data_IF_666960223131
#
_entry.id   IF_666960223131
#
_cell.length_a   1.000
_cell.length_b   1.000
_cell.length_c   1.000
_cell.angle_alpha   90.00
_cell.angle_beta   90.00
_cell.angle_gamma   90.00
#
_symmetry.space_group_name_H-M   'P 1'
#
loop_
_entity.id
_entity.type
_entity.pdbx_description
1 polymer ?
#
# COMPACT_ATOMS: atom_id res chain seq x y z
N UNK A 1 26.71 14.49 19.25
CA UNK A 1 26.61 13.66 17.93
C UNK A 1 25.58 14.39 17.49
N UNK A 2 25.36 15.79 16.15
CA UNK A 2 24.35 15.94 15.31
C UNK A 2 24.31 15.11 14.42
N UNK A 3 22.31 14.66 14.39
CA UNK A 3 22.79 13.83 13.14
C UNK A 3 22.28 15.33 12.02
N UNK A 4 23.34 15.12 11.07
CA UNK A 4 23.14 16.44 10.37
C UNK A 4 22.19 15.54 9.13
N UNK A 5 21.34 16.34 8.86
CA UNK A 5 19.83 16.46 8.16
C UNK A 5 20.53 15.89 7.12
N UNK A 6 20.58 14.33 6.58
CA UNK A 6 20.78 13.90 4.62
C UNK A 6 19.97 14.92 3.88
N UNK A 7 19.96 15.63 3.60
CA UNK A 7 19.66 16.77 2.49
C UNK A 7 20.42 16.53 1.25
N UNK A 8 19.58 15.77 0.37
CA UNK A 8 20.19 15.52 -0.89
C UNK A 8 20.12 16.79 -1.38
N UNK A 9 21.35 17.68 -1.83
CA UNK A 9 21.36 18.59 -2.70
C UNK A 9 21.69 18.27 -4.19
N UNK A 10 20.73 18.04 -4.90
CA UNK A 10 20.38 18.17 -6.52
C UNK A 10 19.05 18.41 -6.27
N UNK A 11 18.63 19.89 -7.41
CA UNK A 11 17.66 19.89 -7.83
C UNK A 11 16.67 19.03 -8.36
N UNK A 12 16.08 17.87 -7.59
CA UNK A 12 15.08 16.69 -7.62
C UNK A 12 13.71 17.45 -7.51
N UNK A 13 13.23 17.23 -8.71
CA UNK A 13 11.62 16.94 -9.03
C UNK A 13 10.49 16.43 -7.58
N UNK A 14 10.09 17.18 -6.97
CA UNK A 14 9.48 16.85 -6.19
C UNK A 14 8.28 15.45 -6.39
N UNK A 15 8.41 14.45 -5.12
CA UNK A 15 7.31 12.85 -5.91
C UNK A 15 6.45 12.91 -4.72
N UNK A 16 5.04 13.44 -4.99
CA UNK A 16 3.92 14.14 -4.44
C UNK A 16 3.34 12.07 -4.24
N UNK A 17 3.37 11.96 -2.96
CA UNK A 17 3.17 10.64 -2.85
C UNK A 17 1.72 10.64 -2.13
N UNK A 18 0.64 10.13 -2.02
CA UNK A 18 -0.76 9.53 -1.40
C UNK A 18 -0.87 8.59 -0.83
N UNK A 19 -1.13 8.71 0.04
CA UNK A 19 -1.42 7.60 1.15
C UNK A 19 -2.92 7.46 1.50
N UNK A 20 -4.36 6.69 0.93
CA UNK A 20 -5.29 7.01 1.45
C UNK A 20 -5.50 6.30 2.28
N UNK A 21 -6.47 6.73 3.50
CA UNK A 21 -6.59 6.70 5.00
C UNK A 21 -8.19 6.80 4.59
N UNK A 22 -8.68 5.58 5.31
CA UNK A 22 -10.30 5.61 5.68
C UNK A 22 -10.63 4.82 6.96
N UNK A 23 -11.91 4.95 7.47
CA UNK A 23 -12.31 4.27 8.76
C UNK A 23 -11.96 2.47 8.92
N UNK A 24 -11.35 1.95 9.42
CA UNK A 24 -11.23 0.36 9.72
C UNK A 24 -9.96 -0.02 8.94
N UNK A 25 -9.27 1.38 8.28
CA UNK A 25 -7.80 0.91 7.63
C UNK A 25 -7.01 -0.21 8.43
N UNK A 26 -6.14 -1.15 8.19
CA UNK A 26 -5.20 -1.73 8.48
C UNK A 26 -4.23 -0.81 8.61
N UNK A 27 -3.30 -0.36 10.00
CA UNK A 27 -2.76 0.50 10.37
C UNK A 27 -1.23 0.60 9.51
N UNK A 28 -0.42 -0.73 9.41
CA UNK A 28 0.83 -1.44 9.30
C UNK A 28 0.55 -0.91 7.38
N UNK A 29 -0.45 -1.48 7.27
CA UNK A 29 -0.90 -1.12 5.40
C UNK A 29 -0.54 0.31 5.02
N UNK A 30 -0.62 1.15 5.81
CA UNK A 30 -0.66 2.72 5.47
C UNK A 30 0.97 3.12 6.31
N UNK A 31 1.32 2.69 7.31
CA UNK A 31 2.42 3.42 7.72
C UNK A 31 3.52 2.50 7.51
N UNK A 32 3.59 1.56 6.85
CA UNK A 32 4.25 0.40 6.27
C UNK A 32 5.42 1.10 4.72
N UNK A 33 4.36 1.27 4.12
CA UNK A 33 4.97 2.34 3.26
C UNK A 33 5.54 3.59 3.17
N UNK A 34 4.92 4.01 3.94
CA UNK A 34 5.43 5.78 4.52
C UNK A 34 6.82 5.47 5.20
N UNK A 35 7.00 4.73 6.10
CA UNK A 35 8.34 4.44 6.49
C UNK A 35 9.37 4.44 5.63
N UNK A 36 8.97 3.89 4.48
CA UNK A 36 10.33 3.70 3.14
C UNK A 36 10.17 4.84 2.50
N UNK A 37 8.74 5.27 1.78
CA UNK A 37 8.57 6.27 1.05
C UNK A 37 9.00 7.31 0.89
N UNK A 38 9.13 7.58 2.42
CA UNK A 38 9.23 9.48 2.64
C UNK A 38 10.63 9.53 3.05
N UNK A 39 11.33 8.50 2.83
CA UNK A 39 12.97 8.47 2.50
C UNK A 39 13.34 8.86 0.88
N UNK A 40 12.50 8.45 0.28
CA UNK A 40 13.00 8.67 -1.08
C UNK A 40 13.38 10.37 -1.41
N UNK A 41 14.08 10.78 -2.16
CA UNK A 41 15.25 12.07 -2.60
C UNK A 41 13.69 12.63 -2.81
N UNK A 42 13.44 13.95 -2.46
CA UNK A 42 12.36 14.97 -2.93
C UNK A 42 10.86 14.12 -2.32
N UNK A 43 10.46 12.86 -1.47
CA UNK A 43 9.59 12.68 -1.31
C UNK A 43 8.48 14.10 -0.47
N UNK A 44 7.41 13.96 -1.29
CA UNK A 44 6.23 14.84 -0.42
C UNK A 44 5.38 13.82 -0.32
N UNK A 45 5.11 13.38 1.02
CA UNK A 45 4.00 12.32 1.30
C UNK A 45 2.53 13.16 2.07
N UNK A 46 1.67 12.42 1.25
CA UNK A 46 0.27 13.39 1.92
C UNK A 46 -0.54 12.25 2.09
N UNK A 47 -1.27 12.19 3.04
CA UNK A 47 -2.19 11.69 3.94
C UNK A 47 -3.51 11.51 3.41
N UNK A 48 -3.86 11.10 2.74
CA UNK A 48 -5.65 11.74 2.32
C UNK A 48 -6.72 10.71 2.49
N UNK A 49 -8.04 11.71 2.62
CA UNK A 49 -8.89 10.71 2.84
C UNK A 49 -10.21 11.57 2.09
N UNK A 50 -11.35 10.71 1.84
CA UNK A 50 -12.98 11.52 1.50
C UNK A 50 -12.71 12.63 2.01
N UNK A 51 -12.28 13.08 3.50
CA UNK A 51 -12.47 13.58 4.31
C UNK A 51 -11.56 13.90 5.18
N UNK A 52 -10.93 15.39 5.23
CA UNK A 52 -9.67 15.27 6.04
C UNK A 52 -9.81 15.16 7.40
N UNK A 53 -8.79 14.63 8.46
CA UNK A 53 -8.73 14.23 9.92
C UNK A 53 -8.77 12.84 10.33
N UNK A 54 -9.31 12.84 12.47
CA UNK A 54 -8.78 11.49 12.34
C UNK A 54 -10.02 9.96 11.45
N UNK A 55 -8.75 9.25 11.16
CA UNK A 55 -9.46 7.87 10.85
C UNK A 55 -9.11 6.81 11.50
N UNK A 56 -10.52 6.00 12.27
CA UNK A 56 -9.96 5.20 13.46
C UNK A 56 -9.35 3.54 12.63
N UNK A 57 -8.57 3.01 13.12
CA UNK A 57 -8.08 1.55 12.37
C UNK A 57 -8.85 0.69 12.49
N UNK A 58 -8.09 -0.63 11.68
CA UNK A 58 -9.11 -2.04 11.97
C UNK A 58 -8.94 -2.40 13.76
N UNK A 59 -8.40 -2.07 14.21
CA UNK A 59 -8.15 -2.32 16.13
C UNK A 59 -7.44 -1.31 17.21
N UNK A 60 -8.54 -1.48 18.04
CA UNK A 60 -8.36 -0.80 19.05
C UNK A 60 -7.98 0.79 18.90
N UNK A 61 -7.85 1.62 19.88
CA UNK A 61 -7.77 3.00 19.85
C UNK A 61 -6.49 3.74 19.00
N UNK A 62 -6.32 3.15 17.97
CA UNK A 62 -5.06 4.13 17.34
C UNK A 62 -5.99 4.28 16.28
N UNK A 63 -4.94 6.00 16.09
CA UNK A 63 -5.98 6.79 14.74
C UNK A 63 -4.92 6.84 13.87
N UNK A 64 -4.96 7.21 12.74
CA UNK A 64 -3.97 8.00 11.76
C UNK A 64 -4.96 9.33 11.29
N UNK A 65 -4.04 10.18 10.71
CA UNK A 65 -5.16 11.78 11.18
C UNK A 65 -4.45 11.80 9.08
N UNK A 66 -5.89 11.98 8.33
CA UNK A 66 -5.23 11.95 6.74
C UNK A 66 -5.57 14.14 7.27
N UNK A 67 -4.42 14.29 6.87
CA UNK A 67 -4.49 15.94 6.59
C UNK A 67 -4.77 16.69 5.24
N UNK A 68 -4.96 16.06 4.31
CA UNK A 68 -5.35 16.49 3.10
C UNK A 68 -7.06 15.39 2.34
N UNK A 69 -7.75 16.32 1.78
CA UNK A 69 -8.42 15.74 1.12
C UNK A 69 -8.17 14.88 -0.02
N UNK A 70 -9.36 13.91 -1.07
CA UNK A 70 -9.05 13.80 -1.83
C UNK A 70 -8.59 14.89 -3.22
N UNK A 71 -9.41 16.16 -2.88
CA UNK A 71 -9.70 16.65 -3.89
C UNK A 71 -8.32 17.98 -3.77
N UNK A 72 -7.46 17.44 -2.79
CA UNK A 72 -6.28 18.57 -2.31
C UNK A 72 -4.96 17.71 -3.21
N UNK A 73 -5.30 16.94 -3.65
CA UNK A 73 -4.15 16.07 -3.86
C UNK A 73 -4.76 15.17 -5.29
N UNK A 74 -4.61 15.98 -6.60
CA UNK A 74 -5.67 15.41 -7.59
C UNK A 74 -4.61 14.85 -8.59
N UNK A 75 -3.23 14.75 -8.26
CA UNK A 75 -2.22 14.59 -9.40
C UNK A 75 -0.56 14.10 -8.57
N UNK A 76 -0.99 12.68 -7.58
CA UNK A 76 0.15 12.10 -6.82
C UNK A 76 0.84 11.44 -7.92
N UNK A 77 2.53 11.35 -7.90
CA UNK A 77 3.24 10.55 -8.66
C UNK A 77 2.96 9.43 -8.01
N UNK A 78 2.84 9.00 -6.90
CA UNK A 78 2.43 7.65 -6.02
C UNK A 78 1.19 7.84 -5.72
N UNK A 79 0.95 6.44 -5.88
CA UNK A 79 -0.65 6.23 -4.81
C UNK A 79 -0.85 4.90 -4.02
N UNK A 80 -0.76 4.93 -2.96
CA UNK A 80 -1.07 3.79 -2.23
C UNK A 80 -2.56 3.64 -1.63
N UNK A 81 -2.61 2.64 -1.91
CA UNK A 81 -4.43 2.05 -0.91
C UNK A 81 -3.95 1.11 -0.59
N UNK A 82 -4.25 1.51 1.13
CA UNK A 82 -3.87 0.65 1.87
C UNK A 82 -5.16 -0.61 2.22
N UNK A 83 -5.14 -1.21 2.42
CA UNK A 83 -6.28 -2.29 2.56
C UNK A 83 -6.87 -2.57 4.48
N UNK A 84 -7.55 -3.54 4.82
CA UNK A 84 -7.93 -3.25 6.29
C UNK A 84 -10.02 -3.71 6.10
N UNK A 85 -10.63 -4.10 7.46
CA UNK A 85 -12.06 -4.25 6.81
C UNK A 85 -12.94 -3.05 6.43
N UNK A 86 -12.69 -1.65 6.47
CA UNK A 86 -13.13 -0.44 5.72
C UNK A 86 -12.84 -0.66 4.86
N UNK A 87 -12.03 -1.02 3.45
CA UNK A 87 -12.13 -1.33 1.92
C UNK A 87 -13.04 -1.70 1.80
N UNK A 88 -14.06 -2.20 2.68
CA UNK A 88 -15.06 -3.25 1.91
C UNK A 88 -16.67 -1.81 1.46
N UNK A 89 -16.33 -0.52 2.49
CA UNK A 89 -17.30 0.74 2.11
C UNK A 89 -16.46 1.19 0.69
N UNK A 90 -15.39 1.76 0.79
CA UNK A 90 -14.86 1.76 -0.75
C UNK A 90 -15.26 1.27 -2.11
N UNK A 91 -15.32 0.00 -1.80
CA UNK A 91 -15.87 -0.39 -3.33
C UNK A 91 -17.40 -0.06 -3.76
N UNK A 92 -17.83 0.87 -3.17
CA UNK A 92 -18.66 1.53 -3.42
C UNK A 92 -19.02 2.97 -3.22
N UNK A 93 -17.64 3.25 -3.01
CA UNK A 93 -17.76 5.13 -3.23
C UNK A 93 -17.09 5.37 -4.17
N UNK A 94 -18.34 6.08 -5.00
CA UNK A 94 -17.80 6.14 -6.10
C UNK A 94 -16.84 7.79 -5.88
N UNK A 95 -16.87 8.56 -5.37
CA UNK A 95 -15.89 9.87 -4.97
C UNK A 95 -14.75 9.21 -4.75
N UNK A 96 -14.00 8.28 -3.92
CA UNK A 96 -13.07 7.69 -4.03
C UNK A 96 -12.37 6.88 -5.19
N UNK A 97 -13.13 5.86 -5.90
CA UNK A 97 -13.67 5.22 -7.04
C UNK A 97 -13.04 6.30 -8.56
N UNK A 98 -13.99 7.67 -8.75
CA UNK A 98 -13.45 8.49 -9.79
C UNK A 98 -12.22 8.98 -9.19
N UNK A 99 -11.47 9.13 -7.85
CA UNK A 99 -9.90 10.10 -7.49
C UNK A 99 -9.40 8.92 -8.13
N UNK A 100 -9.15 7.53 -7.83
CA UNK A 100 -8.69 7.12 -7.78
C UNK A 100 -8.11 6.60 -9.63
N UNK A 101 -9.02 6.46 -10.44
CA UNK A 101 -9.17 6.66 -12.06
C UNK A 101 -8.19 7.54 -12.18
N UNK A 102 -8.68 9.15 -12.35
CA UNK A 102 -8.29 9.94 -12.14
C UNK A 102 -6.56 10.65 -12.24
N UNK A 103 -6.51 9.89 -10.81
CA UNK A 103 -5.09 9.95 -10.15
C UNK A 103 -4.22 8.90 -11.06
N UNK A 104 -4.55 8.13 -11.36
CA UNK A 104 -4.43 6.94 -11.91
C UNK A 104 -3.35 7.08 -13.52
N UNK A 105 -4.71 7.93 -14.36
CA UNK A 105 -4.04 8.76 -15.29
C UNK A 105 -2.29 8.85 -15.59
N UNK A 106 -2.20 9.59 -14.67
CA UNK A 106 -1.55 10.87 -14.39
C UNK A 106 -0.13 10.54 -13.46
N UNK A 107 -0.16 9.67 -12.05
CA UNK A 107 0.79 8.66 -11.84
C UNK A 107 1.60 7.83 -12.22
N UNK A 108 3.03 8.03 -11.64
CA UNK A 108 4.04 7.11 -12.44
C UNK A 108 3.35 5.26 -11.84
N UNK A 109 3.12 5.49 -10.62
CA UNK A 109 2.78 4.02 -9.87
C UNK A 109 1.33 4.47 -9.23
N UNK A 110 0.13 3.34 -9.51
CA UNK A 110 -0.48 3.19 -8.72
C UNK A 110 -0.76 2.03 -7.64
N UNK A 111 -0.61 2.07 -7.09
CA UNK A 111 -0.42 0.71 -5.56
C UNK A 111 -1.47 0.47 -4.67
N UNK A 112 -1.12 -1.02 -4.16
CA UNK A 112 -2.01 -1.37 -3.10
C UNK A 112 -1.22 -2.41 -2.25
N UNK A 113 -2.09 -2.03 -1.21
CA UNK A 113 -1.78 -2.93 0.21
C UNK A 113 -2.57 -3.90 0.67
N UNK A 114 -2.65 -5.90 0.98
CA UNK A 114 -3.60 -6.21 1.39
C UNK A 114 -5.23 -5.96 0.58
N UNK A 115 -5.87 -5.43 0.95
CA UNK A 115 -7.42 -5.66 0.22
C UNK A 115 -7.38 -4.41 -0.66
N UNK A 116 -6.39 -3.38 -0.77
CA UNK A 116 -6.24 -2.35 -1.09
C UNK A 116 -6.34 -2.76 -2.19
N UNK A 117 -5.81 -3.75 -2.97
CA UNK A 117 -6.33 -4.37 -4.15
C UNK A 117 -7.60 -4.68 -4.83
N UNK A 118 -8.27 -4.60 -3.76
CA UNK A 118 -9.77 -5.28 -4.26
C UNK A 118 -10.71 -3.68 -4.64
N UNK A 119 -10.23 -2.37 -3.74
CA UNK A 119 -10.44 -1.27 -4.28
C UNK A 119 -10.09 -0.52 -5.76
N UNK A 120 -8.54 -1.07 -5.92
CA UNK A 120 -7.96 -1.01 -7.35
C UNK A 120 -8.83 -1.71 -8.00
N UNK A 121 -9.40 -2.57 -8.08
CA UNK A 121 -10.36 -3.80 -8.74
C UNK A 121 -11.40 -3.05 -9.38
N UNK A 122 -12.00 -2.58 -7.87
CA UNK A 122 -13.79 -1.74 -8.07
C UNK A 122 -13.19 -0.55 -8.81
N UNK A 123 -12.29 0.23 -9.17
CA UNK A 123 -11.69 1.30 -9.66
C UNK A 123 -11.57 0.37 -11.30
N UNK A 124 -11.68 -0.27 -11.42
CA UNK A 124 -11.46 -1.49 -13.01
C UNK A 124 -9.73 -1.01 -13.68
N UNK A 125 -9.04 -0.77 -12.46
CA UNK A 125 -7.45 -0.87 -12.43
C UNK A 125 -6.58 -1.97 -12.72
N UNK A 126 -7.61 -2.98 -12.78
CA UNK A 126 -6.91 -4.28 -12.53
C UNK A 126 -7.39 -5.38 -13.66
N UNK A 127 -8.20 -4.85 -14.45
CA UNK A 127 -8.49 -5.93 -15.55
C UNK A 127 -7.47 -6.31 -16.64
N UNK A 128 -7.10 -7.39 -16.46
CA UNK A 128 -6.14 -7.93 -17.78
C UNK A 128 -4.79 -8.20 -17.24
N UNK A 129 -4.64 -7.92 -15.81
CA UNK A 129 -3.47 -7.93 -15.31
C UNK A 129 -3.45 -8.78 -13.96
N UNK A 130 -1.93 -9.22 -13.82
CA UNK A 130 -1.44 -10.00 -12.83
C UNK A 130 -1.91 -8.90 -11.64
N UNK A 131 -2.18 -9.60 -10.34
CA UNK A 131 -2.28 -8.94 -8.70
C UNK A 131 -2.06 -9.82 -8.06
N UNK A 132 -2.14 -9.34 -6.85
CA UNK A 132 -2.34 -10.16 -5.32
C UNK A 132 -2.54 -8.97 -4.46
N UNK A 133 -2.98 -9.73 -3.08
CA UNK A 133 -3.44 -9.44 -2.20
C UNK A 133 -3.38 -9.98 -1.11
N UNK A 134 -4.01 -9.67 -0.02
CA UNK A 134 -3.68 -10.04 1.46
C UNK A 134 -4.48 -12.25 1.08
N UNK A 135 -3.75 -12.78 1.31
CA UNK A 135 -3.99 -14.01 0.60
C UNK A 135 -6.10 -14.72 1.03
N UNK A 136 -6.37 -14.23 2.08
CA UNK A 136 -7.90 -14.50 2.22
C UNK A 136 -8.41 -13.80 0.77
N UNK A 137 -8.15 -12.69 0.49
CA UNK A 137 -9.02 -11.73 -0.79
C UNK A 137 -8.05 -12.30 -1.77
N UNK A 138 -7.15 -12.38 -2.09
CA UNK A 138 -6.32 -12.03 -3.78
C UNK A 138 -7.67 -13.09 -4.53
N UNK A 139 -7.94 -14.55 -4.20
CA UNK A 139 -8.60 -15.26 -5.33
C UNK A 139 -10.40 -14.44 -5.74
N UNK A 140 -10.80 -13.16 -5.04
CA UNK A 140 -11.64 -12.96 -5.20
C UNK A 140 -11.14 -11.31 -6.13
N UNK A 141 -10.07 -10.89 -6.87
CA UNK A 141 -9.26 -10.70 -7.43
C UNK A 141 -10.11 -11.10 -9.03
N UNK A 142 -10.03 -12.18 -9.40
CA UNK A 142 -11.22 -12.53 -10.53
C UNK A 142 -12.05 -12.35 -10.83
N UNK A 143 -12.97 -11.51 -9.96
CA UNK A 143 -14.07 -10.78 -9.76
C UNK A 143 -13.74 -9.34 -10.67
N UNK A 144 -13.03 -8.42 -10.45
CA UNK A 144 -12.26 -7.37 -11.55
C UNK A 144 -11.71 -7.98 -12.28
N UNK A 145 -11.68 -9.04 -13.27
CA UNK A 145 -10.96 -9.24 -14.48
C UNK A 145 -9.39 -9.04 -14.01
N UNK A 146 -8.99 -9.46 -12.91
CA UNK A 146 -7.65 -9.65 -12.45
C UNK A 146 -7.05 -11.07 -12.75
N UNK A 147 -5.84 -11.29 -12.72
CA UNK A 147 -5.27 -13.26 -12.59
C UNK A 147 -4.23 -12.75 -11.24
N UNK A 148 -5.72 -13.36 -10.59
CA UNK A 148 -4.18 -13.63 -9.18
C UNK A 148 -3.54 -14.19 -9.01
N UNK A 149 -2.11 -14.28 -8.12
CA UNK A 149 -1.05 -14.53 -8.20
C UNK A 149 -0.42 -14.64 -6.84
N UNK A 150 -0.05 -15.44 -6.56
CA UNK A 150 0.57 -16.00 -5.53
C UNK A 150 1.76 -15.08 -5.14
N UNK A 151 2.35 -14.00 -5.07
CA UNK A 151 3.47 -13.59 -5.53
C UNK A 151 2.83 -12.46 -4.14
N UNK A 152 4.18 -12.11 -3.28
CA UNK A 152 4.01 -11.57 -2.59
C UNK A 152 3.94 -9.58 -2.43
N UNK A 153 4.74 -8.72 -3.75
CA UNK A 153 4.73 -7.79 -4.73
C UNK A 153 4.40 -8.39 -6.21
N UNK A 154 3.59 -7.56 -7.02
CA UNK A 154 3.39 -8.20 -7.92
C UNK A 154 3.31 -6.48 -8.75
N UNK A 155 4.53 -6.71 -9.72
CA UNK A 155 4.41 -5.69 -10.87
C UNK A 155 3.77 -5.68 -11.89
N UNK A 156 2.64 -4.82 -12.39
CA UNK A 156 1.92 -4.99 -13.59
C UNK A 156 1.73 -3.67 -14.58
N UNK A 157 2.89 -3.31 -15.19
CA UNK A 157 2.91 -1.77 -16.24
C UNK A 157 3.16 -1.22 -14.89
N UNK A 158 2.25 0.45 -14.62
CA UNK A 158 2.53 0.70 -13.45
C UNK A 158 1.35 0.48 -12.11
N UNK A 159 0.93 -0.45 -12.46
CA UNK A 159 0.21 -0.42 -10.96
C UNK A 159 1.34 -1.82 -10.30
N UNK A 160 1.06 -2.01 -8.87
CA UNK A 160 1.69 -2.26 -8.05
C UNK A 160 0.97 -2.77 -6.70
N UNK A 161 0.88 -4.25 -6.69
CA UNK A 161 -0.17 -4.65 -5.47
C UNK A 161 0.81 -5.65 -4.75
N UNK A 162 0.52 -5.31 -3.57
CA UNK A 162 1.41 -6.45 -2.19
C UNK A 162 0.44 -6.72 -1.77
N UNK A 163 0.96 -8.48 -1.12
CA UNK A 163 0.01 -9.05 -0.14
C UNK A 163 0.08 -8.53 1.20
N UNK A 164 -0.46 -9.08 2.04
CA UNK A 164 -1.14 -8.67 3.66
C UNK A 164 0.09 -8.16 4.33
N UNK A 165 -0.60 -7.27 4.97
CA UNK A 165 -0.17 -6.36 5.87
C UNK A 165 1.70 -6.03 5.64
N UNK A 166 2.09 -6.76 6.14
CA UNK A 166 3.84 -6.62 5.97
C UNK A 166 4.43 -6.79 4.72
N UNK A 167 3.95 -6.75 3.73
CA UNK A 167 4.12 -6.84 2.27
C UNK A 167 4.43 -5.54 2.08
N UNK A 168 4.09 -4.44 2.80
CA UNK A 168 3.70 -2.86 2.48
C UNK A 168 5.17 -2.29 2.52
N UNK A 169 5.79 -2.72 2.81
CA UNK A 169 7.48 -2.25 3.63
C UNK A 169 8.07 -2.75 2.60
N UNK A 170 8.35 -4.27 1.69
CA UNK A 170 8.50 -4.73 0.60
C UNK A 170 8.19 -4.04 -0.39
N UNK A 171 7.05 -3.93 -0.87
CA UNK A 171 6.29 -3.09 -2.06
C UNK A 171 6.97 -1.80 -2.12
N UNK A 172 7.33 -0.87 -0.59
CA UNK A 172 8.02 0.55 -1.06
C UNK A 172 9.21 0.03 -1.13
N UNK A 173 9.91 -0.86 -0.74
CA UNK A 173 11.31 -0.72 -1.22
C UNK A 173 11.73 -1.56 -2.55
N UNK A 174 11.08 -2.06 -3.61
CA UNK A 174 10.24 -2.18 -4.77
C UNK A 174 10.35 -0.83 -5.74
N UNK A 175 9.61 0.11 -4.77
CA UNK A 175 9.38 1.31 -5.70
C UNK A 175 10.63 2.25 -5.14
N UNK A 176 11.06 1.90 -4.17
CA UNK A 176 12.19 3.13 -4.60
C UNK A 176 13.11 2.61 -5.10
N UNK A 177 13.65 1.70 -5.34
CA UNK A 177 14.35 1.11 -6.11
C UNK A 177 14.00 1.46 -7.85
N UNK A 178 12.67 1.34 -8.30
CA UNK A 178 12.78 1.51 -9.15
C UNK A 178 12.73 3.55 -9.77
N UNK A 179 12.33 4.08 -8.22
CA UNK A 179 12.01 5.54 -8.43
C UNK A 179 13.37 6.18 -8.48
N UNK A 180 14.47 5.79 -7.63
CA UNK A 180 15.79 6.36 -7.53
C UNK A 180 16.48 5.36 -7.57
N UNK A 181 16.49 4.05 -7.73
CA UNK A 181 17.74 3.13 -8.30
C UNK A 181 18.04 2.20 -6.70
N UNK A 182 18.59 1.26 -6.90
CA UNK A 182 18.85 0.41 -5.97
C UNK A 182 19.79 0.85 -4.88
N UNK A 183 20.71 1.41 -5.12
CA UNK A 183 21.70 1.60 -3.92
C UNK A 183 20.72 2.70 -2.56
N UNK A 184 20.02 3.57 -3.64
CA UNK A 184 19.32 4.43 -2.50
C UNK A 184 17.87 3.03 -1.70
N UNK A 185 17.30 2.35 -2.48
CA UNK A 185 16.90 1.73 -1.70
C UNK A 185 17.56 0.53 -0.65
N UNK A 186 18.59 0.64 -0.86
CA UNK A 186 19.42 -0.49 -0.11
C UNK A 186 19.82 0.22 0.58
N UNK A 187 20.12 1.78 0.53
CA UNK A 187 20.46 2.45 2.12
C UNK A 187 19.43 2.83 2.43
N UNK A 188 17.68 3.03 2.18
CA UNK A 188 16.41 2.82 2.74
C UNK A 188 16.27 1.87 3.81
N UNK A 189 16.49 0.36 3.02
CA UNK A 189 16.23 -0.56 3.86
C UNK A 189 17.24 -0.94 5.19
N UNK A 190 18.91 -0.50 5.07
CA UNK A 190 19.30 -0.47 6.26
C UNK A 190 18.72 0.82 6.78
N UNK A 191 18.99 1.67 6.59
CA UNK A 191 18.21 2.79 7.80
C UNK A 191 17.08 2.46 8.24
N UNK A 192 16.36 1.72 8.24
CA UNK A 192 15.02 1.64 8.83
C UNK A 192 15.10 0.37 9.14
N UNK A 193 16.60 -0.74 9.10
CA UNK A 193 16.65 -1.79 9.78
C UNK A 193 16.13 -2.79 9.86
N UNK A 194 15.47 -2.93 8.29
CA UNK A 194 14.56 -4.09 7.57
C UNK A 194 14.99 -5.40 7.33
N UNK A 195 15.44 -6.24 8.29
CA UNK A 195 15.74 -7.54 8.60
C UNK A 195 15.31 -8.48 9.21
N UNK A 196 13.57 -8.81 8.52
CA UNK A 196 12.96 -9.28 9.36
C UNK A 196 13.45 -10.96 9.57
N UNK A 197 13.18 -11.06 10.95
CA UNK A 197 13.73 -12.71 11.76
C UNK A 197 12.55 -12.93 12.57
N UNK A 198 11.69 -13.87 11.81
CA UNK A 198 10.19 -13.73 12.05
C UNK A 198 10.80 -15.30 13.42
N UNK A 199 10.19 -15.24 14.72
CA UNK A 199 10.29 -16.52 15.23
C UNK A 199 9.63 -17.90 15.04
N UNK A 200 8.65 -17.38 13.84
CA UNK A 200 7.67 -18.87 13.15
C UNK A 200 7.85 -18.49 12.14
N UNK A 201 7.96 -19.94 11.07
CA UNK A 201 7.81 -20.06 9.70
C UNK A 201 6.22 -20.45 9.18
N UNK A 202 5.47 -19.15 9.70
CA UNK A 202 4.21 -19.46 9.44
C UNK A 202 3.24 -18.11 8.36
N UNK A 203 3.94 -17.76 8.12
CA UNK A 203 3.87 -15.86 7.71
C UNK A 203 3.51 -16.21 6.30
N UNK A 204 3.13 -17.49 5.97
CA UNK A 204 2.46 -17.67 4.71
C UNK A 204 1.06 -18.93 4.67
N UNK A 205 0.20 -19.02 3.95
CA UNK A 205 -0.59 -20.05 4.03
C UNK A 205 0.10 -21.38 3.89
N UNK A 206 1.15 -21.70 2.86
CA UNK A 206 2.00 -22.61 2.73
C UNK A 206 3.33 -23.03 3.26
N UNK A 207 3.27 -22.35 4.50
CA UNK A 207 4.22 -22.63 5.52
C UNK A 207 3.68 -22.75 6.93
N UNK A 208 2.64 -22.14 6.72
CA UNK A 208 1.90 -22.77 8.47
C UNK A 208 0.96 -23.40 8.39
N UNK A 209 0.83 -24.59 9.25
CA UNK A 209 0.11 -25.78 10.13
C UNK A 209 -0.90 -25.36 9.18
N UNK A 210 -1.79 -26.38 8.75
CA UNK A 210 -2.94 -26.31 8.54
C UNK A 210 -4.57 -26.22 9.02
N UNK A 211 -4.05 -26.30 10.28
CA UNK A 211 -4.92 -26.15 11.39
C UNK A 211 -5.61 -24.55 11.49
N UNK A 212 -4.36 -24.33 11.03
CA UNK A 212 -4.14 -22.53 11.64
C UNK A 212 -4.52 -21.71 10.72
N UNK A 213 -4.61 -22.30 9.37
CA UNK A 213 -4.87 -21.66 7.90
C UNK A 213 -6.17 -22.11 7.57
N UNK A 214 -6.96 -23.05 8.47
CA UNK A 214 -8.26 -23.53 8.55
C UNK A 214 -8.95 -22.55 9.31
N UNK A 215 -8.73 -22.53 10.30
CA UNK A 215 -9.23 -21.63 11.68
C UNK A 215 -9.03 -20.28 11.15
N UNK A 216 -8.31 -19.39 10.60
CA UNK A 216 -8.32 -17.89 9.92
C UNK A 216 -9.21 -18.19 9.13
N UNK A 217 -10.04 -18.96 8.04
CA UNK A 217 -10.77 -19.20 6.96
C UNK A 217 -11.96 -19.10 7.46
N UNK A 218 -12.42 -19.55 8.57
CA UNK A 218 -13.47 -19.83 9.57
C UNK A 218 -13.97 -18.85 9.76
N UNK A 219 -13.24 -17.76 10.20
CA UNK A 219 -13.25 -16.42 10.79
C UNK A 219 -13.87 -15.27 9.81
N UNK A 220 -14.23 -15.75 8.83
CA UNK A 220 -14.58 -14.76 7.28
C UNK A 220 -15.77 -15.18 7.50
N UNK A 221 -16.93 -16.13 7.91
CA UNK A 221 -18.29 -16.76 7.86
C UNK A 221 -19.16 -15.39 8.24
#
# INVERSE_FOLDING_TARGET
MELQSWSPSHGGFLVQIAILLFDGVTALDAVGPYEVLRLLPGADVRLVAGTAGEKATDGGPLKLVADHALADVPSPEIVVVPGGPGARVLLGDEAVLAWLRSVHERSRWTTSVCWGSAVLGAAGLLEGREATSHWLARDGLAEYGARPVDERVVISGKVVTSAGVSAGIDMGLRLAALEAGTAVAQSIQLLIEYDPQPPFNAGSPHKAPAEVVEQLRGRRA
#
